data_IF_269091916633
#
_entry.id   IF_269091916633
#
_cell.length_a   1.000
_cell.length_b   1.000
_cell.length_c   1.000
_cell.angle_alpha   90.00
_cell.angle_beta   90.00
_cell.angle_gamma   90.00
#
_symmetry.space_group_name_H-M   'P 1'
#
loop_
_entity.id
_entity.type
_entity.pdbx_description
1 polymer ?
#
# COMPACT_ATOMS: atom_id res chain seq x y z
N UNK A 1 -7.95 5.82 -19.10
CA UNK A 1 -7.43 7.07 -18.13
C UNK A 1 -6.21 6.69 -18.47
N UNK A 2 -5.10 7.14 -19.17
CA UNK A 2 -4.00 6.93 -18.80
C UNK A 2 -2.96 6.90 -16.97
N UNK A 3 -2.33 5.83 -16.94
CA UNK A 3 -1.69 5.52 -15.54
C UNK A 3 -0.74 6.21 -15.14
N UNK A 4 -0.66 6.97 -14.31
CA UNK A 4 0.55 7.92 -13.72
C UNK A 4 1.32 7.12 -12.92
N UNK A 5 2.39 6.06 -13.72
CA UNK A 5 2.81 5.44 -12.61
C UNK A 5 4.12 5.90 -12.30
N UNK A 6 5.20 6.76 -12.91
CA UNK A 6 6.28 7.15 -11.98
C UNK A 6 5.91 8.01 -11.49
N UNK A 7 4.72 8.88 -11.02
CA UNK A 7 4.03 9.73 -10.22
C UNK A 7 3.94 9.34 -8.94
N UNK A 8 3.31 8.10 -8.79
CA UNK A 8 2.65 7.00 -8.13
C UNK A 8 4.06 6.68 -7.38
N UNK A 9 4.91 6.02 -8.27
CA UNK A 9 5.93 5.17 -7.23
C UNK A 9 7.16 6.74 -6.42
N UNK A 10 6.98 7.39 -6.75
CA UNK A 10 7.43 8.66 -6.29
C UNK A 10 6.59 9.17 -4.85
N UNK A 11 5.55 8.66 -4.55
CA UNK A 11 4.67 9.23 -3.50
C UNK A 11 4.14 7.67 -3.15
N UNK A 12 4.55 6.21 -3.32
CA UNK A 12 4.69 5.15 -2.78
C UNK A 12 5.34 4.81 -1.31
N UNK A 13 4.67 4.61 -0.36
CA UNK A 13 5.19 4.48 1.03
C UNK A 13 5.09 2.71 1.08
N UNK A 14 4.95 2.23 0.47
CA UNK A 14 5.07 0.84 0.63
C UNK A 14 6.56 0.34 1.22
N UNK A 15 7.00 -0.59 1.82
CA UNK A 15 8.09 -0.32 2.53
C UNK A 15 8.78 -2.04 1.90
N UNK A 16 7.97 -2.76 1.52
CA UNK A 16 8.29 -4.17 0.62
C UNK A 16 9.41 -4.04 -0.42
N UNK A 17 10.18 -4.48 -0.16
CA UNK A 17 11.94 -4.46 -1.12
C UNK A 17 11.83 -5.30 -1.90
N UNK A 18 11.75 -4.41 -3.31
CA UNK A 18 11.47 -5.41 -4.63
C UNK A 18 9.58 -5.08 -4.97
N UNK A 19 9.02 -4.49 -4.55
CA UNK A 19 7.41 -4.86 -4.96
C UNK A 19 7.34 -4.32 -6.29
N UNK A 20 7.12 -5.23 -6.72
CA UNK A 20 6.33 -5.33 -8.34
C UNK A 20 5.30 -4.64 -8.64
N UNK A 21 4.50 -4.18 -7.99
CA UNK A 21 3.25 -3.10 -7.72
C UNK A 21 3.58 -1.96 -7.43
N UNK A 22 4.81 -1.45 -7.07
CA UNK A 22 5.11 -0.01 -7.19
C UNK A 22 4.98 1.03 -8.04
N UNK A 23 4.27 1.78 -7.77
CA UNK A 23 3.17 2.57 -8.57
C UNK A 23 2.17 2.50 -9.35
N UNK A 24 1.94 1.12 -9.60
CA UNK A 24 0.78 0.23 -9.88
C UNK A 24 -0.52 0.26 -9.01
N UNK A 25 -1.27 1.33 -8.67
CA UNK A 25 -1.81 1.36 -7.44
C UNK A 25 -3.36 0.42 -7.69
N UNK A 26 -4.09 0.25 -9.01
CA UNK A 26 -4.87 -0.88 -9.57
C UNK A 26 -4.56 -1.98 -9.25
N UNK A 27 -3.39 -2.46 -9.45
CA UNK A 27 -2.89 -3.89 -9.03
C UNK A 27 -2.18 -3.94 -7.69
N UNK A 28 -1.67 -2.94 -7.01
CA UNK A 28 -1.73 -3.32 -5.52
C UNK A 28 -2.68 -3.50 -4.84
N UNK A 29 -4.18 -2.41 -5.20
CA UNK A 29 -5.22 -2.36 -4.72
C UNK A 29 -6.02 -4.06 -4.88
N UNK A 30 -5.78 -4.57 -5.86
CA UNK A 30 -6.32 -5.77 -6.59
C UNK A 30 -5.69 -6.97 -5.02
N UNK A 31 -4.68 -6.90 -5.62
CA UNK A 31 -3.31 -7.93 -4.84
C UNK A 31 -4.06 -7.51 -3.15
N UNK A 32 -3.33 -6.82 -2.63
CA UNK A 32 -4.08 -6.73 -0.77
C UNK A 32 -5.49 -6.85 -0.69
N UNK A 33 -6.36 -6.70 -1.49
CA UNK A 33 -7.86 -6.93 -0.83
C UNK A 33 -8.26 -8.31 -1.51
N UNK A 34 -7.52 -8.90 -2.38
CA UNK A 34 -7.82 -10.32 -2.36
C UNK A 34 -7.26 -11.21 -1.21
N UNK A 35 -6.45 -10.43 0.23
CA UNK A 35 -5.80 -11.07 0.95
C UNK A 35 -6.18 -10.49 2.22
N UNK A 36 -7.89 -9.80 1.91
CA UNK A 36 -8.31 -8.77 3.16
C UNK A 36 -7.22 -8.11 4.05
N UNK A 37 -6.40 -7.19 2.80
CA UNK A 37 -5.66 -6.15 3.51
C UNK A 37 -5.64 -5.12 2.08
N UNK A 38 -5.21 -3.87 2.87
CA UNK A 38 -4.57 -2.81 2.39
C UNK A 38 -3.27 -2.48 1.86
N UNK A 39 -3.24 -1.46 0.65
CA UNK A 39 -1.88 -1.16 0.56
C UNK A 39 -1.17 -0.48 1.55
N UNK A 40 0.30 -0.66 1.66
CA UNK A 40 1.08 0.19 2.69
C UNK A 40 0.95 1.56 2.71
N UNK A 41 0.77 2.43 1.06
CA UNK A 41 0.11 3.76 1.37
C UNK A 41 -0.81 3.70 1.92
N UNK A 42 -1.52 3.47 2.94
CA UNK A 42 -2.88 3.47 2.91
C UNK A 42 -2.39 3.56 4.77
N UNK A 43 -1.36 3.67 5.58
CA UNK A 43 -0.72 3.28 6.36
C UNK A 43 0.14 4.46 7.08
N UNK A 44 0.65 4.70 7.99
CA UNK A 44 1.53 5.30 8.62
C UNK A 44 2.57 4.70 8.47
N UNK A 45 4.06 6.06 8.18
CA UNK A 45 5.61 4.91 8.41
C UNK A 45 5.72 4.30 9.28
N UNK A 46 5.20 4.28 10.34
CA UNK A 46 5.65 3.78 11.75
C UNK A 46 4.81 2.40 11.32
N UNK A 47 3.11 2.09 11.33
CA UNK A 47 2.61 1.16 10.92
C UNK A 47 2.76 0.31 9.76
N UNK A 48 3.71 1.42 9.00
CA UNK A 48 3.48 0.24 7.66
C UNK A 48 4.92 -0.38 7.53
N UNK A 49 6.17 -0.30 8.79
CA UNK A 49 6.99 -1.05 9.14
C UNK A 49 7.29 -2.42 9.76
N UNK A 50 5.42 -2.36 10.41
CA UNK A 50 5.32 -3.33 10.91
C UNK A 50 4.57 -4.89 10.09
N UNK A 51 4.20 -4.12 8.76
CA UNK A 51 4.29 -4.87 7.80
C UNK A 51 2.53 -5.61 8.33
N UNK A 52 1.83 -5.69 9.17
CA UNK A 52 0.47 -5.88 9.47
C UNK A 52 -0.10 -4.57 8.39
N UNK A 53 -0.78 -5.60 7.66
CA UNK A 53 -1.52 -4.64 6.51
C UNK A 53 -3.02 -5.10 6.83
N UNK A 54 -3.84 -5.22 7.75
CA UNK A 54 -5.17 -6.00 8.11
C UNK A 54 -6.03 -4.80 8.15
N UNK A 55 -7.46 -4.52 7.51
CA UNK A 55 -8.15 -3.51 8.14
C UNK A 55 -8.44 -3.55 9.67
N UNK A 56 -7.79 -4.41 10.18
CA UNK A 56 -8.06 -3.85 12.03
C UNK A 56 -6.83 -2.79 12.52
N UNK A 57 -5.27 -2.89 12.04
CA UNK A 57 -4.29 -2.33 11.81
C UNK A 57 -4.70 -0.90 11.27
N UNK A 58 -5.44 -1.01 9.99
CA UNK A 58 -5.71 0.59 9.38
C UNK A 58 -6.69 1.48 10.22
N UNK A 59 -7.59 0.69 10.64
CA UNK A 59 -8.22 1.48 11.71
C UNK A 59 -7.72 1.71 13.27
N UNK A 60 -6.74 1.10 13.53
CA UNK A 60 -5.62 1.64 14.83
C UNK A 60 -5.02 2.71 14.36
N UNK A 61 -4.75 2.64 13.13
CA UNK A 61 -3.30 3.45 12.76
C UNK A 61 -4.04 4.66 12.05
N UNK A 62 -5.08 4.98 11.86
CA UNK A 62 -5.73 5.75 11.20
C UNK A 62 -7.11 6.29 11.81
N UNK A 63 -7.55 5.80 12.73
CA UNK A 63 -8.67 6.46 13.40
C UNK A 63 -8.44 6.88 15.00
#
# INVERSE_FOLDING_TARGET
MECIIDENKAECSCTYPGCPRKGKCCECLKYHLANNELPGCCFSPEAEKTYDRSFQKFAEDRL
#
